data_IF_199958681730
#
_entry.id   IF_199958681730
#
_cell.length_a   1.000
_cell.length_b   1.000
_cell.length_c   1.000
_cell.angle_alpha   90.00
_cell.angle_beta   90.00
_cell.angle_gamma   90.00
#
_symmetry.space_group_name_H-M   'P 1'
#
loop_
_entity.id
_entity.type
_entity.pdbx_description
1 polymer ?
#
# COMPACT_ATOMS: atom_id res chain seq x y z
N UNK A 1 33.41 18.60 -4.12
CA UNK A 1 31.67 18.56 -4.58
C UNK A 1 31.86 16.66 -4.78
N UNK A 2 31.12 15.99 -3.99
CA UNK A 2 30.50 15.06 -4.07
C UNK A 2 29.84 14.31 -5.57
N UNK A 3 29.74 13.47 -6.03
CA UNK A 3 29.04 12.94 -6.85
C UNK A 3 28.35 11.61 -6.91
N UNK A 4 27.01 11.97 -6.32
CA UNK A 4 26.15 11.07 -6.13
C UNK A 4 25.10 10.73 -7.56
N UNK A 5 24.73 9.44 -7.32
CA UNK A 5 24.15 8.30 -8.61
C UNK A 5 22.48 8.43 -7.65
N UNK A 6 21.61 9.00 -8.23
CA UNK A 6 20.15 8.33 -7.14
C UNK A 6 19.89 7.56 -8.77
N UNK A 7 19.24 5.93 -8.59
CA UNK A 7 18.93 4.83 -9.02
C UNK A 7 17.22 4.76 -8.76
N UNK A 8 16.35 5.28 -10.15
CA UNK A 8 15.00 5.47 -9.96
C UNK A 8 14.19 6.40 -9.72
N UNK A 9 13.99 7.24 -10.53
CA UNK A 9 12.98 8.66 -10.55
C UNK A 9 11.69 8.57 -9.98
N UNK A 10 11.29 7.54 -9.00
CA UNK A 10 10.23 7.45 -8.11
C UNK A 10 9.82 8.81 -7.33
N UNK A 11 8.73 8.83 -6.06
CA UNK A 11 9.09 9.92 -5.12
C UNK A 11 10.24 9.74 -3.92
N UNK A 12 11.01 8.31 -4.00
CA UNK A 12 11.81 8.30 -2.68
C UNK A 12 13.35 8.94 -3.60
N UNK A 13 13.41 8.43 -4.87
CA UNK A 13 14.71 9.28 -5.91
C UNK A 13 14.31 10.18 -6.32
N UNK A 14 13.03 11.28 -6.13
CA UNK A 14 12.58 12.68 -6.57
C UNK A 14 13.28 13.08 -5.26
N UNK A 15 13.14 13.02 -4.36
CA UNK A 15 13.39 13.46 -3.24
C UNK A 15 14.87 13.26 -2.49
N UNK A 16 15.53 12.12 -3.06
CA UNK A 16 16.59 12.30 -2.91
C UNK A 16 17.80 13.42 -3.75
N UNK A 17 17.16 13.41 -5.03
CA UNK A 17 18.31 14.18 -5.81
C UNK A 17 17.85 15.27 -5.52
N UNK A 18 16.75 15.47 -5.32
CA UNK A 18 16.15 17.48 -5.12
C UNK A 18 16.93 17.85 -3.86
N UNK A 19 17.45 17.21 -2.68
CA UNK A 19 18.05 17.28 -1.65
C UNK A 19 19.61 16.96 -1.71
N UNK A 20 20.07 16.05 -2.17
CA UNK A 20 21.24 16.64 -2.35
C UNK A 20 21.59 17.51 -3.61
N UNK A 21 20.75 18.05 -4.79
CA UNK A 21 21.45 18.67 -5.59
C UNK A 21 21.41 19.89 -4.36
N UNK A 22 20.85 19.92 -3.77
CA UNK A 22 20.20 21.49 -2.96
C UNK A 22 21.39 21.64 -2.13
N UNK A 23 21.69 20.55 -1.10
CA UNK A 23 23.42 20.24 -0.44
C UNK A 23 24.79 20.32 -1.45
N UNK A 24 24.59 20.74 -2.09
CA UNK A 24 25.76 21.07 -3.43
C UNK A 24 26.06 19.74 -3.74
N UNK A 25 25.72 19.18 -3.80
CA UNK A 25 26.34 17.64 -4.63
C UNK A 25 26.39 17.87 -5.97
N UNK A 26 26.80 17.33 -6.97
CA UNK A 26 26.77 16.91 -8.20
C UNK A 26 25.86 15.47 -8.56
N UNK A 27 24.41 16.04 -8.49
CA UNK A 27 23.44 14.58 -8.99
C UNK A 27 23.31 14.62 -10.11
N UNK A 28 23.37 12.92 -10.82
CA UNK A 28 22.84 12.36 -11.42
C UNK A 28 21.41 11.48 -11.55
N UNK A 29 20.36 11.90 -11.54
CA UNK A 29 18.88 10.70 -11.40
C UNK A 29 18.80 9.89 -12.91
N UNK A 30 19.07 8.66 -12.44
CA UNK A 30 19.19 7.75 -14.23
C UNK A 30 17.60 6.98 -13.88
N UNK A 31 16.53 7.09 -14.42
CA UNK A 31 15.43 6.38 -14.84
C UNK A 31 15.04 5.61 -16.18
N UNK A 32 14.50 4.36 -15.93
CA UNK A 32 14.73 3.87 -17.06
C UNK A 32 13.35 3.87 -17.87
N UNK A 33 12.53 4.24 -17.35
CA UNK A 33 10.84 4.82 -17.77
C UNK A 33 11.29 6.37 -18.21
N UNK A 34 10.77 6.54 -19.77
CA UNK A 34 10.34 7.84 -20.31
C UNK A 34 9.56 8.98 -19.35
N UNK A 35 9.60 9.32 -18.20
CA UNK A 35 9.45 9.79 -17.19
C UNK A 35 9.51 9.76 -15.94
N UNK A 36 9.98 10.60 -14.87
CA UNK A 36 9.94 10.34 -14.01
C UNK A 36 8.23 10.19 -12.82
N UNK A 37 8.79 9.61 -11.63
CA UNK A 37 7.33 9.94 -10.97
C UNK A 37 6.07 9.45 -11.28
N UNK A 38 6.38 8.08 -12.52
CA UNK A 38 5.17 7.31 -13.11
C UNK A 38 3.94 6.76 -11.96
N UNK A 39 4.48 5.85 -10.84
CA UNK A 39 3.97 5.51 -10.07
C UNK A 39 3.44 6.27 -8.81
N UNK A 40 4.20 7.09 -8.85
CA UNK A 40 3.14 8.36 -7.67
C UNK A 40 1.94 9.22 -8.79
N UNK A 41 2.19 9.15 -9.98
CA UNK A 41 1.35 9.74 -10.60
C UNK A 41 -0.15 8.96 -10.78
N UNK A 42 -0.27 7.77 -10.40
CA UNK A 42 -1.11 6.89 -10.51
C UNK A 42 -2.24 6.74 -9.42
N UNK A 43 -0.64 7.30 -8.01
CA UNK A 43 -1.77 7.07 -6.43
C UNK A 43 -2.94 7.92 -5.99
N UNK A 44 -3.43 7.30 -5.34
CA UNK A 44 -4.72 8.46 -5.08
C UNK A 44 -5.78 8.48 -5.85
N UNK A 45 -5.92 7.59 -7.02
CA UNK A 45 -6.61 7.76 -8.45
C UNK A 45 -6.22 8.71 -9.78
N UNK A 46 -4.79 8.83 -9.32
CA UNK A 46 -4.32 9.76 -10.28
C UNK A 46 -3.83 11.29 -9.60
N UNK A 47 -4.66 11.52 -8.34
CA UNK A 47 -4.07 12.70 -7.98
C UNK A 47 -3.09 13.16 -6.96
N UNK A 48 -2.80 11.89 -6.83
CA UNK A 48 -1.39 11.57 -5.87
C UNK A 48 -1.69 11.93 -4.57
N UNK A 49 -1.81 10.46 -3.16
CA UNK A 49 -1.88 10.66 -1.95
C UNK A 49 -0.53 10.96 -1.70
N UNK A 50 -0.25 12.58 -1.32
CA UNK A 50 1.72 12.54 -1.22
C UNK A 50 1.52 12.22 0.33
N UNK A 51 0.99 12.19 1.52
CA UNK A 51 1.46 12.10 3.07
C UNK A 51 0.13 11.83 3.69
N UNK A 52 0.22 12.01 4.72
CA UNK A 52 -1.38 11.97 5.79
C UNK A 52 -0.83 12.94 7.21
N UNK A 53 -2.24 13.48 7.36
CA UNK A 53 -1.53 14.40 8.62
C UNK A 53 -1.51 13.83 9.95
N UNK A 54 -1.32 12.44 10.04
CA UNK A 54 -1.40 11.59 11.31
C UNK A 54 -0.20 12.16 12.17
N UNK A 55 0.17 11.46 13.51
CA UNK A 55 1.25 11.64 13.92
C UNK A 55 1.77 10.57 13.68
N UNK A 56 3.21 10.71 14.00
CA UNK A 56 4.46 9.52 14.20
C UNK A 56 4.28 8.34 14.41
N UNK A 57 3.33 8.01 16.01
CA UNK A 57 2.65 7.08 16.18
C UNK A 57 2.08 5.97 15.21
N UNK A 58 0.81 6.69 14.76
CA UNK A 58 -0.03 6.17 13.98
C UNK A 58 0.78 5.71 12.95
N UNK A 59 1.59 6.81 11.74
CA UNK A 59 2.36 6.14 10.92
C UNK A 59 3.14 5.01 11.20
N UNK A 60 3.71 4.69 11.74
CA UNK A 60 4.31 3.08 12.63
C UNK A 60 3.33 2.28 12.76
N UNK A 61 2.21 2.61 13.31
CA UNK A 61 1.00 1.54 13.13
C UNK A 61 0.12 1.55 12.16
N UNK A 62 0.81 2.17 11.17
CA UNK A 62 -0.03 1.86 9.90
C UNK A 62 1.20 1.31 8.66
N UNK A 63 2.53 1.23 9.68
CA UNK A 63 3.48 0.20 8.60
C UNK A 63 3.82 -0.94 9.17
N UNK A 64 2.81 -1.70 8.59
CA UNK A 64 3.14 -3.17 9.74
C UNK A 64 4.10 -4.06 8.89
N UNK A 65 4.33 -3.57 7.87
CA UNK A 65 6.04 -3.86 7.36
C UNK A 65 7.02 -3.39 7.88
N UNK A 66 7.76 -3.59 9.22
CA UNK A 66 8.84 -2.94 9.62
C UNK A 66 8.75 -1.36 9.94
N UNK A 67 7.56 -1.02 10.54
CA UNK A 67 7.56 0.68 10.54
C UNK A 67 8.70 1.05 11.21
N UNK A 68 9.21 0.48 12.53
CA UNK A 68 10.06 0.58 13.45
C UNK A 68 11.57 1.00 13.26
N UNK A 69 11.72 0.96 11.80
CA UNK A 69 12.99 0.90 11.08
C UNK A 69 12.76 2.64 10.66
N UNK A 70 11.62 3.39 10.58
CA UNK A 70 11.59 4.56 9.62
C UNK A 70 11.44 5.36 11.04
N UNK A 71 11.42 5.37 12.62
CA UNK A 71 11.44 6.19 13.43
C UNK A 71 12.58 7.86 13.19
N UNK A 72 13.84 6.92 12.98
CA UNK A 72 14.90 7.71 12.88
C UNK A 72 14.86 8.93 11.16
N UNK A 73 13.67 7.85 10.11
CA UNK A 73 13.73 9.13 8.93
C UNK A 73 12.47 9.78 9.32
N UNK A 74 11.71 9.45 10.26
CA UNK A 74 10.53 10.13 10.53
C UNK A 74 10.45 11.36 11.28
N UNK A 75 11.71 11.04 12.32
CA UNK A 75 12.54 12.35 13.14
C UNK A 75 13.00 13.16 12.26
N UNK A 76 13.96 12.87 11.48
CA UNK A 76 14.56 13.73 10.80
C UNK A 76 13.64 14.60 9.09
N UNK A 77 12.74 13.80 8.88
CA UNK A 77 11.76 14.51 7.69
C UNK A 77 10.05 13.75 8.05
N UNK A 78 9.53 14.44 8.89
CA UNK A 78 8.50 14.04 9.03
C UNK A 78 7.22 14.31 7.78
N UNK A 79 5.98 14.04 7.80
CA UNK A 79 5.33 14.92 7.03
C UNK A 79 5.11 15.98 7.26
N UNK A 80 4.85 17.14 8.24
CA UNK A 80 5.02 18.56 8.64
C UNK A 80 6.02 18.99 6.95
N UNK A 81 7.51 18.28 7.90
CA UNK A 81 8.71 18.95 6.90
C UNK A 81 8.23 18.78 5.55
N UNK A 82 7.71 17.84 5.10
CA UNK A 82 7.30 17.38 3.70
C UNK A 82 6.42 18.90 3.26
N UNK A 83 5.49 18.88 4.01
CA UNK A 83 4.44 19.88 3.51
C UNK A 83 4.83 21.02 3.48
N UNK A 84 5.97 21.49 4.71
CA UNK A 84 6.18 22.77 4.41
C UNK A 84 7.44 23.06 3.25
N UNK A 85 8.10 21.95 3.27
CA UNK A 85 9.09 21.55 1.47
C UNK A 85 8.49 21.81 0.39
N UNK A 86 6.83 21.20 0.74
CA UNK A 86 6.30 21.43 -1.02
C UNK A 86 5.43 22.83 -1.11
N UNK A 87 5.31 23.27 0.29
CA UNK A 87 4.51 24.69 -0.11
C UNK A 87 5.39 25.58 -0.34
N UNK A 88 6.81 25.53 0.16
CA UNK A 88 8.18 26.65 -0.17
C UNK A 88 8.18 26.43 -1.57
N UNK A 89 7.89 25.35 -2.20
CA UNK A 89 8.02 25.09 -3.52
C UNK A 89 7.15 25.43 -4.20
N UNK A 90 5.65 26.05 -3.74
CA UNK A 90 4.20 26.78 -4.19
C UNK A 90 3.26 25.48 -4.22
N UNK A 91 3.38 24.18 -3.76
CA UNK A 91 2.62 23.17 -3.93
C UNK A 91 1.61 23.39 -3.00
N UNK A 92 0.30 23.82 -2.99
CA UNK A 92 -1.15 23.83 -2.13
C UNK A 92 -1.47 22.34 -1.86
N UNK A 93 -2.10 22.22 -0.64
CA UNK A 93 -2.57 21.11 -0.59
C UNK A 93 -3.72 21.21 0.57
N UNK A 94 -4.67 20.13 0.67
CA UNK A 94 -5.03 19.77 1.09
C UNK A 94 -5.56 18.53 1.90
N UNK A 95 -6.20 18.67 3.37
CA UNK A 95 -6.55 17.34 3.98
C UNK A 95 -7.79 16.90 3.79
N UNK A 96 -8.13 15.61 3.17
CA UNK A 96 -9.42 14.52 2.93
C UNK A 96 -9.47 13.56 4.50
N UNK A 97 -10.68 13.09 4.40
CA UNK A 97 -11.20 12.08 5.34
C UNK A 97 -10.44 11.19 5.52
N UNK A 98 -9.64 10.96 6.86
CA UNK A 98 -8.70 10.16 7.47
C UNK A 98 -7.15 11.01 7.22
N UNK A 99 -7.26 12.04 7.48
CA UNK A 99 -6.18 12.27 7.01
C UNK A 99 -5.60 12.76 6.13
N UNK A 100 -5.78 11.59 4.94
CA UNK A 100 -5.46 11.54 3.42
C UNK A 100 -4.70 13.19 2.81
N UNK A 101 -3.68 13.52 2.60
CA UNK A 101 -3.32 14.79 1.95
C UNK A 101 -3.20 14.99 0.69
N UNK A 102 -3.58 15.39 -0.39
CA UNK A 102 -3.31 15.38 -1.59
C UNK A 102 -3.44 17.31 -2.19
N UNK A 103 -2.55 17.59 -3.45
CA UNK A 103 -2.69 18.81 -4.00
C UNK A 103 -4.13 19.21 -4.24
N UNK A 104 -4.22 20.42 -3.63
CA UNK A 104 -4.78 21.27 -3.89
C UNK A 104 -5.99 20.96 -5.64
N UNK A 105 -5.21 20.61 -6.78
CA UNK A 105 -5.65 21.01 -8.19
C UNK A 105 -6.30 19.16 -8.27
N UNK A 106 -5.95 18.73 -7.55
CA UNK A 106 -6.18 17.28 -7.75
C UNK A 106 -5.20 16.60 -8.74
N UNK A 107 -4.40 16.76 -8.70
CA UNK A 107 -3.03 16.46 -10.10
C UNK A 107 -2.24 16.02 -9.54
N UNK A 108 -2.01 14.89 -10.05
CA UNK A 108 -0.57 14.07 -9.66
C UNK A 108 0.69 14.81 -10.54
N UNK A 109 0.45 15.22 -11.29
CA UNK A 109 0.80 16.15 -12.82
C UNK A 109 1.55 17.32 -11.64
N UNK A 110 1.00 18.08 -11.46
CA UNK A 110 1.30 18.74 -10.84
C UNK A 110 2.36 18.69 -9.96
N UNK A 111 2.65 17.86 -8.51
CA UNK A 111 3.25 17.38 -7.97
C UNK A 111 4.42 16.95 -8.70
N UNK A 112 4.56 16.66 -10.02
CA UNK A 112 5.43 15.83 -10.70
C UNK A 112 6.74 17.39 -11.25
N UNK A 113 5.50 18.09 -11.91
CA UNK A 113 6.12 19.57 -12.48
C UNK A 113 7.00 19.99 -11.36
N UNK A 114 6.36 20.51 -10.21
CA UNK A 114 7.24 21.21 -9.04
C UNK A 114 8.29 20.71 -8.99
N UNK A 115 8.06 18.75 -8.46
CA UNK A 115 9.53 18.14 -8.68
C UNK A 115 10.80 18.36 -9.70
N UNK A 116 10.00 18.77 -11.22
CA UNK A 116 10.94 18.93 -12.73
C UNK A 116 11.71 19.81 -12.53
N UNK A 117 10.63 21.26 -11.70
CA UNK A 117 11.19 22.78 -11.52
C UNK A 117 12.34 22.81 -10.77
N UNK A 118 12.43 22.14 -9.25
CA UNK A 118 13.18 21.82 -8.46
C UNK A 118 14.67 21.13 -8.93
N UNK A 119 14.30 20.25 -8.82
CA UNK A 119 15.50 19.22 -9.72
C UNK A 119 16.44 20.56 -10.71
N UNK A 120 15.71 21.13 -12.01
CA UNK A 120 16.07 22.16 -12.56
C UNK A 120 17.10 23.02 -11.78
N UNK A 121 16.35 23.59 -10.52
CA UNK A 121 16.67 24.59 -9.73
C UNK A 121 17.99 24.52 -9.38
N UNK A 122 18.57 22.76 -9.25
CA UNK A 122 19.66 22.36 -8.43
C UNK A 122 20.37 22.04 -9.25
N UNK A 123 20.54 22.18 -10.66
CA UNK A 123 21.28 21.64 -11.79
C UNK A 123 21.46 20.39 -11.59
N UNK A 124 20.17 19.14 -11.42
CA UNK A 124 20.41 17.40 -11.11
C UNK A 124 20.20 17.49 -12.60
N UNK A 125 20.94 16.49 -13.05
CA UNK A 125 21.20 16.10 -13.99
C UNK A 125 19.99 14.90 -14.34
N UNK A 126 19.19 14.68 -15.00
CA UNK A 126 18.12 13.81 -14.98
C UNK A 126 18.06 13.10 -16.71
N UNK A 127 18.29 11.84 -16.22
CA UNK A 127 18.61 11.05 -17.74
C UNK A 127 17.22 9.38 -17.64
N UNK A 128 16.46 9.74 -18.73
CA UNK A 128 15.79 8.61 -18.51
C UNK A 128 15.94 7.61 -19.17
N UNK A 129 14.88 6.96 -19.72
CA UNK A 129 14.82 5.77 -20.69
C UNK A 129 16.67 5.09 -20.69
N UNK A 130 17.37 5.17 -19.74
CA UNK A 130 18.85 4.41 -19.06
C UNK A 130 18.94 3.98 -17.76
N UNK A 131 18.25 2.61 -17.90
CA UNK A 131 18.58 1.36 -16.73
C UNK A 131 19.78 1.16 -16.70
N UNK A 132 20.02 1.13 -15.38
CA UNK A 132 21.27 0.70 -14.37
C UNK A 132 21.01 -0.74 -14.50
N UNK A 133 22.60 -1.31 -14.83
CA UNK A 133 22.36 -2.49 -15.21
C UNK A 133 23.08 -3.14 -14.16
N UNK A 134 24.12 -2.26 -13.54
CA UNK A 134 25.24 -2.74 -12.37
C UNK A 134 25.51 -1.77 -11.29
N UNK A 135 25.89 -2.03 -10.27
CA UNK A 135 26.87 -1.01 -9.38
C UNK A 135 28.29 -1.58 -9.47
N UNK A 136 29.15 -0.84 -9.14
CA UNK A 136 30.61 -0.69 -9.10
C UNK A 136 31.39 -0.82 -7.79
N UNK A 137 31.71 -1.67 -7.22
CA UNK A 137 32.29 -1.72 -5.67
C UNK A 137 33.63 -2.15 -5.82
N UNK A 138 34.24 -1.72 -5.04
CA UNK A 138 35.60 -1.47 -5.21
C UNK A 138 35.99 -1.89 -3.15
N UNK A 139 37.08 -2.41 -2.92
CA UNK A 139 37.53 -1.95 -1.35
C UNK A 139 35.89 -1.99 -0.25
N UNK A 140 34.70 -2.69 -0.94
CA UNK A 140 33.63 -2.73 0.02
C UNK A 140 33.15 -1.44 -0.18
N UNK A 141 33.35 0.20 -1.20
CA UNK A 141 32.83 1.29 -1.14
C UNK A 141 32.36 0.99 -2.82
N UNK A 142 31.16 1.86 -2.97
CA UNK A 142 30.79 2.53 -4.47
C UNK A 142 31.48 2.83 -4.78
N UNK A 143 32.02 2.91 -5.80
CA UNK A 143 32.98 3.64 -6.92
C UNK A 143 32.08 4.37 -8.34
N UNK A 144 31.09 3.43 -8.81
CA UNK A 144 30.35 3.94 -10.38
C UNK A 144 29.05 3.10 -10.12
N UNK A 145 28.36 3.14 -11.39
CA UNK A 145 26.80 3.02 -11.70
C UNK A 145 27.29 2.34 -13.13
N UNK A 146 26.76 1.83 -13.98
CA UNK A 146 26.89 1.60 -15.16
C UNK A 146 25.52 0.95 -15.25
N UNK A 147 25.47 1.47 -16.99
CA UNK A 147 24.07 0.95 -17.50
C UNK A 147 23.87 0.54 -18.77
N UNK A 148 22.80 0.91 -19.50
CA UNK A 148 23.22 0.41 -20.93
C UNK A 148 24.03 1.24 -21.75
N UNK A 149 24.13 2.25 -21.39
CA UNK A 149 24.67 3.48 -22.52
C UNK A 149 26.20 3.75 -21.86
N UNK A 150 26.40 3.95 -20.53
CA UNK A 150 27.91 4.18 -19.92
C UNK A 150 27.44 4.09 -18.58
N UNK A 151 29.15 4.81 -18.62
CA UNK A 151 29.34 4.07 -17.21
C UNK A 151 29.69 5.58 -16.64
N UNK A 152 29.34 5.80 -14.64
CA UNK A 152 29.14 6.48 -14.43
C UNK A 152 29.79 6.61 -12.83
N UNK A 153 31.23 6.93 -12.61
CA UNK A 153 31.87 7.40 -11.44
C UNK A 153 31.12 7.89 -10.36
N UNK A 154 31.03 7.13 -9.50
CA UNK A 154 30.48 8.50 -8.01
C UNK A 154 30.73 8.38 -7.00
N UNK A 155 30.57 9.23 -6.04
CA UNK A 155 31.02 8.67 -4.40
C UNK A 155 30.06 8.02 -3.59
N UNK A 156 28.69 7.89 -3.84
CA UNK A 156 27.50 7.56 -3.74
C UNK A 156 26.55 7.21 -4.49
N UNK A 157 25.88 5.52 -4.03
CA UNK A 157 24.34 5.91 -5.33
C UNK A 157 23.43 5.33 -3.88
N UNK A 158 22.13 5.70 -4.95
CA UNK A 158 21.14 5.57 -3.67
C UNK A 158 19.68 4.61 -4.39
N UNK A 159 19.74 3.26 -3.93
CA UNK A 159 18.83 2.62 -4.92
C UNK A 159 17.52 3.18 -4.17
N UNK A 160 16.50 3.76 -5.32
CA UNK A 160 15.07 4.30 -4.98
C UNK A 160 13.80 3.80 -6.39
N UNK A 161 14.62 2.52 -6.75
CA UNK A 161 13.60 1.89 -8.02
C UNK A 161 12.79 1.47 -7.50
N UNK A 162 12.11 1.66 -6.35
CA UNK A 162 10.58 0.64 -6.06
C UNK A 162 10.67 -0.69 -5.84
N UNK A 163 9.52 -1.04 -5.49
CA UNK A 163 9.34 -2.56 -5.61
C UNK A 163 9.01 -3.48 -7.20
N UNK A 164 7.96 -4.47 -6.89
CA UNK A 164 7.63 -5.02 -8.07
C UNK A 164 6.07 -5.30 -8.54
N UNK A 165 5.83 -4.55 -7.56
CA UNK A 165 3.86 -3.58 -7.99
C UNK A 165 4.04 -2.76 -9.19
N UNK A 166 2.68 -2.60 -9.86
CA UNK A 166 2.37 -2.08 -10.82
C UNK A 166 3.66 -1.69 -12.20
N UNK A 167 3.84 -2.88 -12.35
CA UNK A 167 5.18 -2.83 -13.22
C UNK A 167 5.75 -1.93 -14.50
N UNK A 168 3.82 -1.89 -15.21
CA UNK A 168 4.25 -0.53 -16.19
C UNK A 168 4.80 0.59 -15.77
N UNK A 169 4.76 0.91 -14.92
CA UNK A 169 5.27 1.69 -13.80
C UNK A 169 6.88 1.67 -13.46
N UNK A 170 7.46 1.18 -14.14
CA UNK A 170 8.91 0.87 -14.19
C UNK A 170 9.57 0.36 -12.65
N UNK A 171 8.22 -0.34 -11.61
CA UNK A 171 9.00 -1.41 -10.18
C UNK A 171 8.55 -2.36 -10.72
N UNK A 172 9.73 -3.03 -11.56
CA UNK A 172 9.88 -5.01 -11.68
C UNK A 172 10.75 -5.17 -11.03
N UNK A 173 11.48 -4.44 -10.38
CA UNK A 173 12.31 -5.43 -8.94
C UNK A 173 13.71 -5.71 -9.31
N UNK A 174 14.03 -4.61 -9.98
CA UNK A 174 15.72 -4.58 -10.50
C UNK A 174 16.19 -3.71 -9.27
N UNK A 175 16.10 -3.11 -8.52
CA UNK A 175 16.18 -2.65 -7.64
C UNK A 175 17.32 -3.86 -6.73
N UNK A 176 16.63 -5.15 -6.41
CA UNK A 176 16.79 -6.51 -5.78
C UNK A 176 17.58 -6.85 -6.57
N UNK A 177 17.62 -7.08 -7.69
CA UNK A 177 18.76 -7.91 -8.60
C UNK A 177 20.15 -7.30 -8.34
N UNK A 178 20.11 -5.70 -8.74
CA UNK A 178 21.35 -4.72 -8.16
C UNK A 178 22.01 -4.78 -6.63
N UNK A 179 21.06 -4.84 -5.71
CA UNK A 179 21.89 -5.16 -4.33
C UNK A 179 22.28 -6.53 -4.25
N UNK A 180 21.71 -7.86 -4.65
CA UNK A 180 21.75 -8.88 -4.58
C UNK A 180 23.16 -9.55 -5.63
N UNK A 181 23.70 -8.62 -5.95
CA UNK A 181 24.82 -8.39 -7.10
C UNK A 181 25.97 -8.47 -6.07
N UNK A 182 25.64 -7.28 -5.51
CA UNK A 182 26.94 -6.72 -4.27
C UNK A 182 26.58 -6.94 -3.21
N UNK A 183 25.82 -8.25 -2.89
CA UNK A 183 25.95 -8.84 -1.07
C UNK A 183 25.02 -8.79 -0.57
N UNK A 184 23.87 -7.80 -0.81
CA UNK A 184 22.93 -7.79 0.12
C UNK A 184 21.56 -9.26 -0.29
N UNK A 185 20.98 -9.06 0.99
CA UNK A 185 19.93 -10.12 1.47
C UNK A 185 18.56 -9.81 0.75
N UNK A 186 17.68 -10.35 -0.45
CA UNK A 186 16.42 -10.09 -0.68
C UNK A 186 15.60 -10.64 0.47
N UNK A 187 14.87 -10.39 0.56
CA UNK A 187 13.71 -11.03 2.06
C UNK A 187 12.33 -10.88 0.75
N UNK A 188 11.55 -12.21 1.52
CA UNK A 188 10.49 -12.98 0.11
C UNK A 188 9.70 -11.57 -0.36
N UNK A 189 9.45 -11.62 -1.52
CA UNK A 189 9.02 -10.49 -2.23
C UNK A 189 7.40 -11.19 -2.36
N UNK A 190 6.44 -10.13 -1.75
CA UNK A 190 5.23 -10.67 -1.83
C UNK A 190 4.14 -9.68 -2.43
N UNK A 191 2.68 -9.86 -2.61
CA UNK A 191 1.64 -8.42 -2.74
C UNK A 191 1.39 -7.98 -1.58
N UNK A 192 1.31 -6.83 -1.52
CA UNK A 192 0.43 -6.36 -0.57
C UNK A 192 -0.26 -5.89 -0.63
N UNK A 193 -1.30 -5.10 0.26
CA UNK A 193 -2.79 -4.34 -0.53
C UNK A 193 -3.13 -5.03 -1.61
N UNK A 194 -3.68 -6.13 -1.94
CA UNK A 194 -3.76 -6.36 -2.74
C UNK A 194 -5.32 -7.29 -2.71
N UNK A 195 -6.33 -7.44 -3.68
CA UNK A 195 -7.44 -8.45 -3.50
C UNK A 195 -6.89 -9.92 -3.42
N UNK A 196 -8.11 -10.26 -2.57
CA UNK A 196 -8.19 -11.52 -2.29
C UNK A 196 -9.07 -12.65 -3.13
N UNK A 197 -8.76 -13.58 -3.55
CA UNK A 197 -9.50 -14.32 -3.98
C UNK A 197 -10.16 -15.72 -3.48
N UNK A 198 -10.83 -16.03 -3.46
CA UNK A 198 -12.15 -16.69 -2.59
C UNK A 198 -12.57 -18.38 -3.37
N UNK A 199 -12.89 -19.18 -2.58
CA UNK A 199 -13.16 -20.43 -3.28
C UNK A 199 -14.80 -20.55 -3.78
N UNK A 200 -15.92 -19.58 -2.99
CA UNK A 200 -17.35 -19.20 -3.47
C UNK A 200 -17.20 -18.44 -4.62
N UNK A 201 -18.16 -19.62 -5.77
CA UNK A 201 -18.37 -19.00 -6.76
C UNK A 201 -19.49 -18.10 -7.10
N UNK A 202 -20.05 -17.95 -5.91
CA UNK A 202 -21.20 -16.77 -6.03
C UNK A 202 -21.42 -15.42 -5.61
N UNK A 203 -19.70 -14.95 -5.18
CA UNK A 203 -19.15 -13.83 -5.51
C UNK A 203 -19.34 -13.06 -6.84
N UNK A 204 -19.83 -13.80 -7.97
CA UNK A 204 -19.68 -13.44 -9.78
C UNK A 204 -20.89 -12.62 -9.91
N UNK A 205 -22.08 -13.57 -8.76
CA UNK A 205 -23.48 -12.95 -9.48
C UNK A 205 -23.62 -11.56 -8.61
N UNK A 206 -23.03 -11.06 -7.77
CA UNK A 206 -23.05 -9.62 -7.29
C UNK A 206 -21.52 -9.05 -7.22
N UNK A 207 -20.52 -9.26 -8.57
CA UNK A 207 -19.58 -8.55 -9.11
C UNK A 207 -19.94 -7.02 -8.68
N UNK A 208 -18.83 -6.03 -8.42
CA UNK A 208 -19.54 -4.73 -8.78
C UNK A 208 -19.99 -3.97 -7.21
N UNK A 209 -20.63 -5.11 -6.46
CA UNK A 209 -21.50 -4.62 -5.26
C UNK A 209 -20.37 -3.92 -4.27
N UNK A 210 -20.31 -3.08 -3.90
CA UNK A 210 -20.21 -2.39 -3.03
C UNK A 210 -20.33 -2.25 -1.03
N UNK A 211 -20.13 -2.68 -0.77
CA UNK A 211 -20.43 -2.61 1.27
C UNK A 211 -19.79 -1.68 1.81
N UNK A 212 -20.51 -0.72 2.30
CA UNK A 212 -20.18 0.46 3.59
C UNK A 212 -20.56 0.09 4.90
N UNK A 213 -19.31 0.39 5.39
CA UNK A 213 -19.97 -0.01 7.28
C UNK A 213 -19.70 -1.36 7.26
N UNK A 214 -19.33 -2.33 6.77
CA UNK A 214 -18.91 -3.24 7.09
C UNK A 214 -17.77 -3.69 8.20
N UNK A 215 -17.70 -4.81 9.41
CA UNK A 215 -16.64 -4.93 9.97
C UNK A 215 -16.13 -6.59 9.24
N UNK A 216 -14.91 -6.34 8.28
CA UNK A 216 -14.23 -8.16 8.03
C UNK A 216 -13.00 -8.11 8.84
N UNK A 217 -13.38 -9.78 8.99
CA UNK A 217 -12.04 -10.09 10.45
C UNK A 217 -11.95 -11.18 9.29
N UNK A 218 -10.44 -11.45 9.29
CA UNK A 218 -9.04 -12.43 8.80
C UNK A 218 -9.59 -13.78 10.06
N UNK A 219 -9.92 -15.02 9.63
CA UNK A 219 -10.17 -15.64 11.16
C UNK A 219 -8.85 -16.92 10.06
N UNK A 220 -7.97 -17.86 11.02
CA UNK A 220 -7.73 -18.30 10.93
C UNK A 220 -7.02 -19.68 12.12
N UNK A 221 -7.54 -20.90 12.13
CA UNK A 221 -7.65 -22.01 13.33
C UNK A 221 -8.41 -21.11 14.47
N UNK A 222 -9.88 -21.24 14.07
CA UNK A 222 -10.98 -20.41 14.76
C UNK A 222 -10.55 -18.89 16.15
N UNK A 223 -9.35 -18.35 15.53
CA UNK A 223 -8.99 -17.36 15.79
C UNK A 223 -9.12 -16.04 14.94
N UNK A 224 -9.60 -15.07 15.41
CA UNK A 224 -9.06 -13.50 14.54
C UNK A 224 -7.72 -13.17 14.74
N UNK A 225 -7.33 -13.42 13.69
CA UNK A 225 -6.06 -12.68 13.39
C UNK A 225 -5.57 -10.96 13.12
N UNK A 226 -7.10 -10.54 12.42
CA UNK A 226 -6.99 -9.47 12.07
C UNK A 226 -8.37 -8.85 12.09
N UNK A 227 -8.70 -7.56 12.43
CA UNK A 227 -9.86 -6.97 12.12
C UNK A 227 -10.11 -5.71 11.47
N UNK A 228 -10.86 -5.16 10.57
CA UNK A 228 -10.79 -3.72 9.78
C UNK A 228 -12.19 -3.75 9.94
N UNK A 229 -12.67 -2.00 10.01
CA UNK A 229 -14.02 -1.75 9.73
C UNK A 229 -13.78 -0.84 8.47
N UNK A 230 -14.93 -0.83 7.71
CA UNK A 230 -15.18 0.13 6.53
C UNK A 230 -15.90 -0.38 5.08
N UNK A 231 -14.94 0.10 4.01
CA UNK A 231 -15.97 -0.37 2.41
C UNK A 231 -14.51 -1.68 2.21
N UNK A 232 -15.45 -2.43 1.44
CA UNK A 232 -15.49 -3.60 0.60
C UNK A 232 -16.58 -3.66 -0.70
N UNK A 233 -15.71 -4.37 -1.79
CA UNK A 233 -16.10 -4.44 -2.82
C UNK A 233 -16.25 -6.22 -2.99
N UNK A 234 -17.28 -6.70 -4.02
CA UNK A 234 -16.69 -8.26 -4.30
C UNK A 234 -16.68 -8.02 -6.05
N UNK A 235 -15.83 -9.16 -6.48
CA UNK A 235 -15.36 -8.94 -7.77
C UNK A 235 -15.97 -10.77 -8.19
N UNK A 236 -15.80 -10.59 -9.52
CA UNK A 236 -15.30 -11.49 -9.85
C UNK A 236 -14.95 -12.99 -9.48
N UNK A 237 -14.00 -12.81 -8.85
CA UNK A 237 -12.43 -13.61 -8.32
C UNK A 237 -13.03 -13.61 -7.02
N UNK A 238 -13.59 -12.80 -6.23
CA UNK A 238 -13.36 -12.95 -4.54
C UNK A 238 -13.82 -11.46 -4.08
N UNK A 239 -12.80 -10.79 -3.40
CA UNK A 239 -13.14 -9.56 -2.53
C UNK A 239 -11.91 -8.41 -3.02
N UNK A 240 -12.58 -7.28 -2.76
CA UNK A 240 -11.01 -6.20 -2.98
C UNK A 240 -11.96 -4.77 -1.58
N UNK A 241 -11.27 -4.05 -2.12
CA UNK A 241 -11.72 -2.55 -1.76
C UNK A 241 -10.70 -2.28 0.13
N UNK A 242 -11.20 -0.90 0.54
CA UNK A 242 -10.29 -0.48 1.88
C UNK A 242 -9.94 -1.51 2.77
N UNK A 243 -10.58 -1.93 3.37
CA UNK A 243 -10.82 -2.78 4.29
C UNK A 243 -9.68 -4.10 3.66
N UNK A 244 -10.20 -4.96 2.27
CA UNK A 244 -9.89 -6.21 2.08
C UNK A 244 -8.43 -6.23 2.03
N UNK A 245 -7.97 -4.71 0.75
CA UNK A 245 -6.59 -4.33 0.81
C UNK A 245 -5.80 -4.47 2.17
N UNK A 246 -5.97 -3.65 3.62
CA UNK A 246 -5.34 -3.47 4.13
C UNK A 246 -5.23 -4.96 5.29
N UNK A 247 -6.01 -5.89 5.15
CA UNK A 247 -6.32 -7.45 5.41
C UNK A 247 -5.27 -8.29 4.44
N UNK A 248 -5.44 -7.80 3.44
CA UNK A 248 -4.37 -8.62 2.41
C UNK A 248 -3.14 -9.10 3.31
N UNK A 249 -2.34 -8.20 3.82
CA UNK A 249 -0.96 -7.70 4.63
C UNK A 249 -0.95 -9.45 5.39
N UNK A 250 -2.04 -9.52 6.30
CA UNK A 250 -2.38 -10.44 7.12
C UNK A 250 -2.48 -11.58 6.49
N UNK A 251 -3.38 -11.65 5.63
CA UNK A 251 -3.42 -12.91 4.95
C UNK A 251 -2.13 -13.41 4.32
N UNK A 252 -1.65 -12.67 3.42
CA UNK A 252 -0.01 -12.68 3.39
C UNK A 252 0.50 -13.17 4.21
N UNK A 253 0.73 -13.22 5.20
CA UNK A 253 2.11 -13.71 6.21
C UNK A 253 0.97 -15.07 7.00
N UNK A 254 -0.32 -15.25 6.68
CA UNK A 254 -0.97 -16.60 6.99
C UNK A 254 -0.75 -17.91 6.44
N UNK A 255 -0.86 -17.65 4.63
CA UNK A 255 -0.83 -18.42 3.46
C UNK A 255 0.94 -19.14 3.34
N UNK A 256 1.60 -18.16 4.01
CA UNK A 256 3.09 -19.20 4.22
C UNK A 256 3.17 -20.30 5.37
N UNK A 257 2.17 -20.66 5.95
CA UNK A 257 2.07 -21.30 7.09
C UNK A 257 1.73 -22.39 6.40
N UNK A 258 2.40 -23.59 7.24
CA UNK A 258 2.11 -25.07 6.39
C UNK A 258 0.53 -25.44 6.95
N UNK A 259 -0.18 -25.69 5.53
CA UNK A 259 -1.44 -25.93 5.46
C UNK A 259 -2.48 -24.46 6.47
N UNK A 260 -2.34 -23.76 5.22
CA UNK A 260 -3.48 -22.22 6.02
C UNK A 260 -4.80 -22.74 5.73
N UNK A 261 -5.74 -22.63 6.74
CA UNK A 261 -6.79 -22.60 6.53
C UNK A 261 -7.14 -21.31 7.08
N UNK A 262 -7.78 -20.49 5.90
CA UNK A 262 -8.22 -18.89 6.36
C UNK A 262 -9.85 -18.56 5.98
N UNK A 263 -9.93 -17.98 6.47
CA UNK A 263 -11.75 -17.49 6.69
C UNK A 263 -11.92 -16.28 6.20
N UNK A 264 -12.29 -15.49 5.30
CA UNK A 264 -13.03 -14.01 5.43
C UNK A 264 -14.14 -13.99 6.06
N UNK A 265 -14.31 -13.50 7.35
CA UNK A 265 -15.73 -13.28 7.90
C UNK A 265 -16.18 -11.96 7.74
N UNK A 266 -17.48 -11.79 7.24
CA UNK A 266 -17.98 -10.56 6.89
C UNK A 266 -19.36 -10.11 7.63
N UNK A 267 -19.18 -8.85 8.86
CA UNK A 267 -20.39 -8.61 9.56
C UNK A 267 -20.73 -7.65 8.90
N UNK A 268 -22.27 -7.86 8.17
CA UNK A 268 -22.69 -6.56 7.47
C UNK A 268 -23.50 -5.95 8.08
N UNK A 269 -23.77 -5.93 9.47
CA UNK A 269 -24.37 -5.16 10.54
C UNK A 269 -23.48 -4.89 12.06
N UNK A 270 -22.05 -4.13 12.03
CA UNK A 270 -21.47 -4.29 12.89
C UNK A 270 -21.86 -3.42 14.21
N UNK A 271 -22.67 -2.28 14.26
CA UNK A 271 -23.24 -1.57 14.75
C UNK A 271 -24.34 -2.39 15.67
N UNK A 272 -25.23 -3.72 15.42
CA UNK A 272 -25.94 -4.28 16.58
C UNK A 272 -25.64 -5.27 16.81
N UNK A 273 -25.77 -5.71 17.79
CA UNK A 273 -26.07 -7.21 18.58
C UNK A 273 -26.62 -8.25 18.00
N UNK A 274 -26.55 -9.14 18.15
CA UNK A 274 -27.47 -10.21 17.57
C UNK A 274 -28.87 -10.36 17.86
N UNK A 275 -29.00 -10.12 19.49
CA UNK A 275 -30.14 -9.79 20.20
C UNK A 275 -30.70 -8.49 19.22
N UNK A 276 -30.04 -7.55 18.81
CA UNK A 276 -30.95 -6.09 18.64
C UNK A 276 -30.63 -6.39 17.44
N UNK A 277 -30.28 -6.72 16.60
CA UNK A 277 -30.47 -7.58 15.25
C UNK A 277 -31.77 -8.53 14.87
N UNK A 278 -32.11 -9.64 15.56
CA UNK A 278 -33.12 -10.17 15.67
C UNK A 278 -34.51 -9.06 15.64
N UNK A 279 -34.44 -8.54 17.06
CA UNK A 279 -35.87 -7.53 17.26
C UNK A 279 -35.98 -7.18 16.06
N UNK A 280 -34.50 -6.19 15.63
CA UNK A 280 -35.09 -5.05 14.24
C UNK A 280 -35.42 -6.58 12.77
N UNK A 281 -35.41 -7.37 12.62
CA UNK A 281 -36.00 -8.17 11.37
C UNK A 281 -37.79 -8.66 12.23
N UNK A 282 -37.82 -9.25 13.42
CA UNK A 282 -39.16 -9.43 13.86
C UNK A 282 -40.04 -8.20 13.49
N UNK A 283 -39.51 -6.75 13.79
CA UNK A 283 -40.09 -5.78 13.43
C UNK A 283 -40.69 -5.42 12.03
N UNK A 284 -39.46 -6.01 10.88
CA UNK A 284 -39.48 -5.40 9.46
C UNK A 284 -40.14 -7.09 9.43
N UNK A 285 -40.42 -8.00 9.85
CA UNK A 285 -41.19 -9.17 9.26
C UNK A 285 -42.63 -8.64 9.25
N UNK A 286 -42.89 -8.26 10.76
CA UNK A 286 -44.58 -8.27 10.67
C UNK A 286 -44.96 -7.09 10.03
N UNK A 287 -44.10 -5.67 9.53
CA UNK A 287 -44.56 -4.59 8.79
C UNK A 287 -44.88 -5.38 7.46
N UNK A 288 -43.86 -6.21 6.53
CA UNK A 288 -43.71 -7.07 5.51
C UNK A 288 -44.62 -8.51 5.80
N UNK A 289 -45.13 -8.76 6.68
CA UNK A 289 -45.64 -10.46 6.70
C UNK A 289 -46.49 -10.44 5.43
N UNK A 290 -47.18 -9.77 4.43
CA UNK A 290 -47.80 -11.05 3.26
C UNK A 290 -46.67 -10.72 2.28
N UNK A 291 -45.74 -10.35 2.23
CA UNK A 291 -44.62 -10.42 1.10
C UNK A 291 -43.66 -11.77 1.18
N UNK A 292 -43.28 -12.12 -0.07
CA UNK A 292 -42.12 -12.96 0.27
C UNK A 292 -41.06 -12.19 0.52
N UNK A 293 -39.95 -13.36 1.21
CA UNK A 293 -38.56 -13.39 2.01
C UNK A 293 -37.76 -11.73 1.18
N UNK A 294 -37.40 -12.27 0.24
CA UNK A 294 -37.08 -11.65 -0.45
C UNK A 294 -37.04 -9.96 -0.98
N UNK A 295 -38.72 -9.75 -1.27
CA UNK A 295 -39.09 -8.81 -0.55
C UNK A 295 -39.27 -7.58 0.40
N UNK A 296 -39.04 -8.41 1.14
CA UNK A 296 -39.32 -7.98 2.55
C UNK A 296 -37.59 -7.73 2.90
N UNK A 297 -36.27 -7.86 2.89
CA UNK A 297 -35.45 -7.40 2.88
C UNK A 297 -34.65 -6.27 2.05
N UNK A 298 -35.35 -5.78 1.39
CA UNK A 298 -34.77 -4.49 0.81
C UNK A 298 -35.07 -3.84 1.16
N UNK A 299 -34.83 -3.18 2.79
CA UNK A 299 -34.88 -2.16 3.26
C UNK A 299 -33.36 -2.40 4.28
N UNK A 300 -33.27 -3.35 4.35
CA UNK A 300 -32.57 -3.89 5.43
C UNK A 300 -30.78 -4.39 3.87
N UNK A 301 -30.36 -4.50 3.35
CA UNK A 301 -29.95 -4.93 2.58
C UNK A 301 -29.77 -4.97 1.05
N UNK A 302 -28.84 -4.24 0.21
CA UNK A 302 -28.84 -4.07 -1.42
C UNK A 302 -29.16 -5.40 -1.89
N UNK A 303 -30.14 -5.11 -2.75
CA UNK A 303 -31.11 -5.80 -3.32
C UNK A 303 -30.50 -7.25 -4.31
N UNK A 304 -29.07 -7.07 -5.30
CA UNK A 304 -28.27 -7.81 -5.71
C UNK A 304 -27.85 -8.46 -4.15
N UNK A 305 -27.34 -8.62 -3.00
CA UNK A 305 -27.19 -9.52 -2.09
C UNK A 305 -28.13 -10.41 -1.14
N UNK A 306 -29.60 -10.04 -1.56
CA UNK A 306 -30.57 -10.33 -0.92
C UNK A 306 -30.90 -12.31 -1.27
N UNK A 307 -30.52 -12.36 -2.74
CA UNK A 307 -30.66 -14.00 -3.15
C UNK A 307 -29.60 -14.53 -2.30
N UNK A 308 -28.23 -14.27 -2.43
CA UNK A 308 -27.15 -14.58 -1.60
C UNK A 308 -27.05 -15.15 -0.38
N UNK A 309 -27.56 -13.77 0.77
CA UNK A 309 -28.28 -13.95 1.75
C UNK A 309 -28.87 -15.32 2.38
N UNK A 310 -30.19 -14.92 1.32
CA UNK A 310 -31.18 -16.05 1.81
C UNK A 310 -30.35 -17.40 1.46
N UNK A 311 -29.90 -17.81 0.63
CA UNK A 311 -29.26 -18.86 -0.24
C UNK A 311 -28.43 -19.62 0.92
N UNK A 312 -27.54 -18.36 1.07
CA UNK A 312 -26.64 -18.80 2.67
C UNK A 312 -27.28 -19.38 3.39
N UNK A 313 -28.37 -18.60 4.33
CA UNK A 313 -28.90 -18.92 5.31
C UNK A 313 -30.15 -20.42 5.07
N UNK A 314 -30.08 -20.92 3.72
CA UNK A 314 -30.41 -22.20 3.40
C UNK A 314 -32.39 -21.74 3.52
N UNK A 315 -32.80 -20.78 3.38
CA UNK A 315 -34.08 -20.94 3.36
C UNK A 315 -34.89 -20.47 1.95
N UNK A 316 -35.81 -20.68 1.78
CA UNK A 316 -36.95 -20.59 0.51
C UNK A 316 -36.92 -18.82 -0.02
N UNK A 317 -36.32 -18.08 -0.96
CA UNK A 317 -36.93 -16.53 -1.43
C UNK A 317 -37.84 -16.25 -1.29
N UNK A 318 -39.22 -16.83 -1.18
CA UNK A 318 -40.37 -16.79 -2.38
C UNK A 318 -41.00 -16.98 -0.94
N UNK A 319 -40.71 -17.70 0.13
CA UNK A 319 -41.45 -18.07 1.58
C UNK A 319 -41.58 -16.99 1.67
N UNK A 320 -43.86 -16.95 2.18
CA UNK A 320 -44.16 -15.74 3.04
C UNK A 320 -43.33 -15.70 4.25
N UNK A 321 -43.38 -14.23 4.58
CA UNK A 321 -42.48 -14.02 5.70
C UNK A 321 -43.21 -14.29 7.09
N UNK A 322 -44.60 -14.56 7.09
CA UNK A 322 -45.30 -14.83 8.40
C UNK A 322 -45.14 -16.04 8.23
N UNK A 323 -44.42 -16.75 7.47
CA UNK A 323 -44.57 -18.57 7.62
C UNK A 323 -42.66 -18.75 7.96
N UNK A 324 -42.05 -17.56 8.27
CA UNK A 324 -40.82 -17.89 8.80
C UNK A 324 -40.73 -17.92 10.11
N UNK A 325 -39.93 -19.48 10.46
CA UNK A 325 -40.00 -19.76 11.79
C UNK A 325 -38.99 -18.95 12.71
N UNK A 326 -38.76 -19.18 14.09
CA UNK A 326 -37.64 -18.12 14.77
C UNK A 326 -36.47 -18.96 14.59
N UNK A 327 -36.09 -20.37 14.20
CA UNK A 327 -35.22 -20.70 14.03
C UNK A 327 -34.52 -20.15 12.35
N UNK A 328 -35.38 -20.10 11.58
CA UNK A 328 -35.22 -19.52 10.33
C UNK A 328 -34.56 -17.86 10.22
N UNK A 329 -35.20 -16.75 10.95
CA UNK A 329 -35.09 -16.28 11.22
C UNK A 329 -33.60 -16.05 12.02
N UNK A 330 -33.12 -16.65 12.57
CA UNK A 330 -32.24 -16.56 13.63
C UNK A 330 -30.58 -16.79 12.43
N UNK A 331 -30.81 -18.05 11.64
CA UNK A 331 -29.74 -18.19 10.85
C UNK A 331 -29.75 -17.15 9.33
N UNK A 332 -30.72 -16.37 9.77
CA UNK A 332 -30.67 -15.16 8.38
C UNK A 332 -29.34 -13.89 9.44
N UNK A 333 -30.06 -13.91 10.50
CA UNK A 333 -29.15 -12.75 11.91
C UNK A 333 -27.53 -13.75 11.82
N UNK A 334 -27.35 -14.90 11.79
CA UNK A 334 -26.29 -15.18 11.94
C UNK A 334 -25.60 -14.91 10.42
N UNK A 335 -25.81 -15.30 9.30
CA UNK A 335 -25.05 -15.35 8.19
C UNK A 335 -25.17 -13.58 7.88
N UNK A 336 -26.03 -12.51 8.18
CA UNK A 336 -26.04 -11.21 8.34
C UNK A 336 -24.97 -10.63 9.26
N UNK A 337 -24.41 -11.78 10.21
CA UNK A 337 -23.41 -11.10 11.45
C UNK A 337 -21.91 -11.92 11.03
N UNK A 338 -22.10 -12.88 10.53
CA UNK A 338 -21.25 -13.62 10.19
C UNK A 338 -20.93 -14.41 8.34
N UNK A 339 -21.36 -13.57 7.72
CA UNK A 339 -21.00 -14.52 6.25
C UNK A 339 -19.69 -14.71 6.29
N UNK A 340 -19.08 -15.82 5.85
CA UNK A 340 -17.92 -16.52 5.64
C UNK A 340 -17.67 -16.58 4.17
N UNK A 341 -16.44 -16.46 3.91
CA UNK A 341 -15.60 -16.93 2.35
C UNK A 341 -14.27 -17.63 3.06
N UNK A 342 -14.13 -18.24 2.09
CA UNK A 342 -12.58 -19.03 2.19
C UNK A 342 -11.54 -18.68 1.21
N UNK A 343 -10.68 -18.34 2.01
CA UNK A 343 -9.30 -17.65 1.18
C UNK A 343 -8.58 -18.79 0.24
N UNK A 344 -8.64 -18.40 -0.93
CA UNK A 344 -7.59 -19.38 -2.12
C UNK A 344 -6.21 -18.68 -2.30
N UNK A 345 -6.40 -17.48 -2.42
CA UNK A 345 -5.00 -16.78 -3.01
C UNK A 345 -4.93 -15.55 -2.71
N UNK A 346 -4.01 -14.99 -2.77
CA UNK A 346 -3.94 -13.62 -3.28
C UNK A 346 -3.65 -13.12 -4.52
N UNK A 347 -4.19 -12.08 -5.40
CA UNK A 347 -3.25 -11.69 -6.66
C UNK A 347 -1.99 -11.46 -6.92
N UNK A 348 -1.62 -11.58 -7.70
CA UNK A 348 0.06 -11.38 -8.24
C UNK A 348 0.31 -9.86 -7.24
N UNK A 349 1.63 -10.20 -7.34
CA UNK A 349 2.72 -8.69 -6.93
C UNK A 349 2.45 -7.79 -7.92
N UNK A 350 2.45 -7.94 -9.34
CA UNK A 350 1.88 -7.04 -10.20
C UNK A 350 0.54 -5.91 -10.28
N UNK A 351 -0.62 -6.81 -9.52
CA UNK A 351 -1.74 -6.22 -9.47
C UNK A 351 -1.59 -5.58 -7.93
N UNK A 352 -1.03 -5.57 -6.85
CA UNK A 352 -0.64 -4.81 -5.25
C UNK A 352 -0.23 -3.69 -5.74
N UNK A 353 -1.12 -2.86 -4.86
CA UNK A 353 -0.78 -1.30 -4.63
C UNK A 353 1.17 -1.10 -4.12
N UNK A 354 1.18 -2.35 -3.40
CA UNK A 354 2.36 -2.37 -2.69
C UNK A 354 3.05 -3.33 -2.40
N UNK A 355 4.96 -3.51 -2.61
CA UNK A 355 5.14 -5.01 -2.49
C UNK A 355 5.78 -5.40 -1.20
N UNK A 356 5.72 -5.93 -0.40
CA UNK A 356 5.96 -6.47 0.91
C UNK A 356 7.44 -7.33 0.76
N UNK A 357 8.09 -7.43 1.68
CA UNK A 357 9.98 -8.03 0.91
C UNK A 357 10.59 -6.82 0.38
N UNK A 358 11.62 -7.16 0.39
CA UNK A 358 12.66 -6.19 -0.30
C UNK A 358 14.06 -6.26 0.10
N UNK A 359 14.85 -4.96 -0.06
CA UNK A 359 15.67 -5.33 0.64
C UNK A 359 16.20 -5.28 2.24
N UNK A 360 16.93 -6.53 2.68
CA UNK A 360 17.05 -6.57 3.81
C UNK A 360 17.70 -5.37 5.00
N UNK A 361 16.06 -4.82 6.05
CA UNK A 361 16.71 -3.74 6.37
C UNK A 361 17.73 -3.95 8.03
N UNK A 362 18.57 -5.70 8.33
CA UNK A 362 19.17 -5.67 8.86
C UNK A 362 20.06 -4.81 8.62
N UNK A 363 20.49 -5.04 6.91
CA UNK A 363 21.95 -4.61 6.28
C UNK A 363 21.61 -3.30 5.91
N UNK A 364 21.07 -2.51 6.79
CA UNK A 364 20.82 -0.86 6.69
C UNK A 364 20.95 -0.12 7.53
N UNK A 365 21.58 0.96 7.84
CA UNK A 365 21.62 1.89 9.15
C UNK A 365 19.84 2.43 8.88
N UNK A 366 19.49 2.23 9.98
CA UNK A 366 17.61 3.47 9.82
C UNK A 366 18.49 4.87 10.24
N UNK A 367 19.03 5.38 10.49
CA UNK A 367 19.86 6.60 10.74
C UNK A 367 19.83 7.35 9.72
N UNK A 368 20.56 6.74 8.96
CA UNK A 368 21.69 7.20 8.11
C UNK A 368 20.89 6.66 6.34
N UNK A 369 20.20 5.90 6.13
CA UNK A 369 19.74 4.94 5.25
C UNK A 369 21.39 4.28 4.68
N UNK A 370 22.63 4.19 4.58
CA UNK A 370 23.25 3.54 4.19
C UNK A 370 23.80 2.05 4.68
N UNK A 371 24.33 1.46 3.27
CA UNK A 371 24.39 0.46 3.80
C UNK A 371 25.49 -0.01 4.69
N UNK A 372 25.29 -1.28 5.95
CA UNK A 372 26.46 -1.62 6.66
C UNK A 372 27.09 -2.62 5.64
N UNK A 373 27.55 -2.96 4.56
CA UNK A 373 27.93 -3.80 3.89
C UNK A 373 28.96 -3.35 2.93
N UNK A 374 28.26 -2.29 2.46
CA UNK A 374 28.91 -1.34 0.89
C UNK A 374 29.03 0.52 1.97
N UNK A 375 30.18 0.68 1.71
CA UNK A 375 30.26 2.81 1.91
C UNK A 375 29.68 3.05 0.83
N UNK A 376 29.18 4.15 0.97
CA UNK A 376 28.76 4.89 0.10
C UNK A 376 27.09 4.60 -0.90
N UNK A 377 26.80 3.03 0.08
CA UNK A 377 25.34 2.74 -0.85
C UNK A 377 24.49 2.91 -0.03
N UNK A 378 23.27 3.69 -0.56
CA UNK A 378 22.30 3.85 0.15
C UNK A 378 20.54 3.08 -0.53
N UNK A 379 19.76 2.82 0.69
CA UNK A 379 18.51 2.39 -0.01
C UNK A 379 17.02 3.49 0.69
N UNK A 380 16.30 3.49 -0.17
CA UNK A 380 15.19 4.23 0.14
C UNK A 380 14.06 4.49 -0.86
N UNK A 381 12.80 4.37 0.28
CA UNK A 381 11.87 3.93 -0.36
C UNK A 381 11.43 2.20 -0.55
N UNK A 382 10.43 1.84 -1.05
CA UNK A 382 9.94 0.79 -1.16
C UNK A 382 10.61 -0.55 -1.90
N UNK A 383 12.10 -0.01 -2.06
CA UNK A 383 12.70 -1.05 -2.35
C UNK A 383 13.68 -2.02 -0.89
N UNK A 384 13.35 -1.36 -0.25
CA UNK A 384 13.77 -1.66 0.93
C UNK A 384 12.34 -2.61 1.74
N UNK A 385 12.86 -3.28 2.65
CA UNK A 385 11.23 -4.63 3.47
C UNK A 385 10.64 -3.74 4.04
N UNK A 386 9.76 -2.31 3.19
CA UNK A 386 8.63 -1.49 4.27
C UNK A 386 7.91 -1.50 3.60
N UNK A 387 6.71 -1.57 3.80
CA UNK A 387 5.28 -1.46 3.02
C UNK A 387 4.48 -1.28 4.51
N UNK A 388 3.35 -0.40 3.94
CA UNK A 388 2.82 0.00 4.93
C UNK A 388 1.11 0.42 4.20
N UNK A 389 0.09 0.99 5.12
CA UNK A 389 -1.33 0.64 4.48
C UNK A 389 -1.32 2.00 3.31
N UNK A 390 -3.03 1.48 3.04
CA UNK A 390 -3.46 2.70 1.94
C UNK A 390 -3.27 4.14 3.33
N UNK A 391 -3.18 5.00 2.30
CA UNK A 391 -3.36 6.30 3.22
C UNK A 391 -2.07 7.66 3.15
N UNK A 392 -1.33 7.64 2.41
CA UNK A 392 -0.22 8.15 2.19
C UNK A 392 1.38 7.93 3.11
N UNK A 393 1.06 6.61 3.58
CA UNK A 393 1.75 6.41 4.37
C UNK A 393 3.36 5.59 3.39
N UNK A 394 3.39 4.90 2.63
CA UNK A 394 4.03 4.23 1.66
C UNK A 394 4.96 5.86 1.10
N UNK A 395 4.22 6.59 0.59
CA UNK A 395 4.45 7.73 0.13
C UNK A 395 5.82 8.46 0.97
N UNK A 396 5.11 8.81 1.81
CA UNK A 396 5.71 9.45 3.13
C UNK A 396 6.81 8.64 3.74
N UNK A 397 6.66 7.34 3.58
CA UNK A 397 7.96 6.77 3.96
C UNK A 397 9.67 6.25 2.80
N UNK A 398 8.55 6.69 1.66
CA UNK A 398 9.53 7.22 -0.01
C UNK A 398 10.38 8.33 0.34
N UNK A 399 9.45 9.47 0.73
CA UNK A 399 9.93 10.97 0.89
C UNK A 399 11.21 10.93 1.93
N UNK A 400 10.52 10.42 2.96
CA UNK A 400 11.47 10.56 4.73
C UNK A 400 12.68 9.74 4.06
N UNK A 401 12.73 8.57 3.92
CA UNK A 401 14.16 7.72 3.76
C UNK A 401 14.70 8.56 2.25
N UNK A 402 14.10 8.63 1.83
CA UNK A 402 14.91 9.42 0.28
C UNK A 402 15.93 10.76 1.03
N UNK A 403 15.07 11.33 1.50
CA UNK A 403 15.59 13.02 2.63
C UNK A 403 16.59 12.32 2.92
N UNK A 404 16.71 11.15 4.21
CA UNK A 404 17.54 10.83 5.07
C UNK A 404 18.78 10.86 4.28
N UNK A 405 18.75 9.70 3.46
CA UNK A 405 19.96 9.06 2.75
C UNK A 405 20.23 9.87 1.48
N UNK A 406 19.82 11.04 1.32
CA UNK A 406 20.58 12.43 0.30
C UNK A 406 21.12 13.06 1.06
N UNK A 407 20.69 13.54 2.82
CA UNK A 407 21.33 14.29 3.54
C UNK A 407 22.81 13.69 3.97
N UNK A 408 22.68 12.30 4.39
CA UNK A 408 24.24 11.76 4.51
C UNK A 408 24.87 11.06 3.12
N UNK A 409 24.23 10.95 2.30
CA UNK A 409 25.54 10.86 1.28
C UNK A 409 26.05 12.08 0.79
N UNK A 410 25.46 13.16 1.36
CA UNK A 410 26.38 14.76 1.07
C UNK A 410 27.57 14.94 1.99
N UNK A 411 26.85 15.24 3.21
CA UNK A 411 27.64 15.40 4.53
C UNK A 411 27.97 14.24 5.56
N UNK A 412 27.52 13.13 5.06
CA UNK A 412 28.37 11.60 5.75
C UNK A 412 28.23 11.39 7.47
N UNK A 413 29.19 11.21 8.05
CA UNK A 413 28.92 11.70 9.74
C UNK A 413 29.23 12.53 10.37
N UNK A 414 29.08 13.65 9.72
CA UNK A 414 29.37 15.04 10.06
C UNK A 414 28.20 16.03 11.28
N UNK A 415 27.04 15.16 11.35
CA UNK A 415 26.02 16.02 12.06
C UNK A 415 26.15 14.89 13.94
#
# INVERSE_FOLDING_TARGET
MKQIIVIGGGAAGLMAAVIAGREGARVILLEKMNMVGKKMGITGKGRCNITNSADMAEFIKNTPGNGKFLYGAYERFSNEDLLDLLHSWGLKTKVERGGRVFPESDSALEVRNIFMKILKKYNVQVHLNEPVTSITVQENRVVGVTTDKEQYACDAAIICTGGASYPLTGSTGDGYVLAEKVGHTITDIRPSLVPIVTNETWVKEIMGLSLRNVEVSVISKSKVQAKQFGEMMFTHFGLTGPTILSLSHTVGKLLRKKNPQITIEINLKPALTAEVLDKRLQKDFDLYSKKQLANGMKDLLPVNLIPIVIKLAELDSTKPINQITKEERLRLCHVLQHMTLTVKELRPVAEAIVTAGGISLKEFNPKTMESKLIGGLYGAGEVLDIDAFTGGYNLQAAFSTGYVAAMHAVHGDEE
#
